data_IF_800073771634
#
_entry.id   IF_800073771634
#
_cell.length_a   1.000
_cell.length_b   1.000
_cell.length_c   1.000
_cell.angle_alpha   90.00
_cell.angle_beta   90.00
_cell.angle_gamma   90.00
#
_symmetry.space_group_name_H-M   'P 1'
#
loop_
_entity.id
_entity.type
_entity.pdbx_description
1 polymer ?
#
# COMPACT_ATOMS: atom_id res chain seq x y z
N UNK A 1 -19.36 8.86 0.52
CA UNK A 1 -20.23 8.13 1.17
C UNK A 1 -19.49 6.57 1.54
N UNK A 2 -18.18 6.19 0.32
CA UNK A 2 -17.50 4.97 0.66
C UNK A 2 -16.61 5.45 1.93
N UNK A 3 -16.19 5.90 1.48
CA UNK A 3 -14.67 6.25 2.68
C UNK A 3 -15.24 7.04 4.13
N UNK A 4 -16.17 7.59 4.35
CA UNK A 4 -17.15 7.39 5.51
C UNK A 4 -17.54 5.90 6.14
N UNK A 5 -17.98 4.97 5.21
CA UNK A 5 -18.24 3.47 5.60
C UNK A 5 -16.95 2.70 6.23
N UNK A 6 -15.92 2.88 4.86
CA UNK A 6 -14.69 1.86 5.61
C UNK A 6 -14.37 2.68 6.89
N UNK A 7 -14.19 4.25 7.27
CA UNK A 7 -13.77 4.74 8.48
C UNK A 7 -14.58 3.79 9.33
N UNK A 8 -15.82 3.97 9.55
CA UNK A 8 -17.46 2.99 10.54
C UNK A 8 -16.94 1.67 10.99
N UNK A 9 -16.78 1.05 9.60
CA UNK A 9 -15.91 -0.44 9.71
C UNK A 9 -14.60 -0.57 10.81
N UNK A 10 -14.02 -0.09 9.99
CA UNK A 10 -12.63 0.35 10.73
C UNK A 10 -12.49 0.38 12.19
N UNK A 11 -13.26 1.82 12.67
CA UNK A 11 -13.72 2.37 13.95
C UNK A 11 -14.20 1.08 14.46
N UNK A 12 -14.88 0.54 14.14
CA UNK A 12 -15.63 -0.87 14.92
C UNK A 12 -15.13 -1.77 15.21
N UNK A 13 -13.81 -2.18 13.99
CA UNK A 13 -12.87 -3.26 14.37
C UNK A 13 -11.81 -2.79 15.79
N UNK A 14 -11.17 -1.35 15.81
CA UNK A 14 -10.48 -0.84 16.59
C UNK A 14 -10.79 -0.83 17.77
N UNK A 15 -12.07 -0.44 17.96
CA UNK A 15 -12.82 -0.06 19.07
C UNK A 15 -12.23 -1.74 20.44
N UNK A 16 -12.66 -2.67 19.54
CA UNK A 16 -12.69 -3.92 20.22
C UNK A 16 -11.40 -4.43 20.95
N UNK A 17 -9.88 -4.02 20.44
CA UNK A 17 -8.63 -4.00 20.67
C UNK A 17 -7.63 -2.83 20.89
N UNK A 18 -8.41 -2.02 20.58
CA UNK A 18 -7.61 -0.47 20.30
C UNK A 18 -6.65 -0.45 22.05
N UNK A 19 -5.17 -0.40 22.07
CA UNK A 19 -4.67 -0.13 23.19
C UNK A 19 -3.81 1.39 22.95
N UNK A 20 -4.12 2.33 23.33
CA UNK A 20 -2.97 3.84 23.85
C UNK A 20 -1.22 3.00 23.60
N UNK A 21 -0.84 2.79 22.85
CA UNK A 21 0.85 2.50 23.07
C UNK A 21 1.66 3.78 22.69
N UNK A 22 1.17 4.97 22.78
CA UNK A 22 1.88 6.59 22.38
C UNK A 22 1.11 7.87 23.00
N UNK A 23 1.30 8.63 23.05
CA UNK A 23 1.29 9.95 23.38
C UNK A 23 1.83 10.97 23.27
N UNK A 24 2.02 12.49 22.83
CA UNK A 24 2.99 13.72 22.71
C UNK A 24 2.01 14.55 21.94
N UNK A 25 2.88 15.72 22.20
CA UNK A 25 2.14 17.13 21.38
C UNK A 25 3.21 17.32 20.46
N UNK A 26 3.07 17.80 19.66
CA UNK A 26 3.28 18.57 18.58
C UNK A 26 3.04 20.06 18.44
N UNK A 27 3.33 20.90 17.21
CA UNK A 27 3.49 22.20 16.88
C UNK A 27 2.94 22.02 15.29
N UNK A 28 2.05 22.53 15.35
CA UNK A 28 1.85 22.59 13.24
C UNK A 28 2.53 22.98 12.47
N UNK A 29 3.42 24.13 13.18
CA UNK A 29 4.45 24.28 12.15
C UNK A 29 5.59 23.96 12.31
N UNK A 30 5.78 23.15 12.76
CA UNK A 30 6.79 21.86 13.11
C UNK A 30 6.79 20.71 12.19
N UNK A 31 7.69 20.10 11.45
CA UNK A 31 7.52 18.11 11.07
C UNK A 31 7.54 17.13 12.52
N UNK A 32 6.82 16.69 12.55
CA UNK A 32 6.44 15.49 13.55
C UNK A 32 6.87 14.53 13.05
N UNK A 33 8.39 13.92 13.81
CA UNK A 33 8.80 12.48 13.79
C UNK A 33 7.84 11.69 14.11
N UNK A 34 8.01 10.86 13.39
CA UNK A 34 7.21 9.51 13.70
C UNK A 34 8.37 8.29 13.74
N UNK A 35 9.53 8.09 14.14
CA UNK A 35 10.80 7.52 14.27
C UNK A 35 10.20 6.34 14.66
N UNK A 36 9.31 6.44 16.06
CA UNK A 36 8.75 5.74 17.18
C UNK A 36 8.08 4.40 16.66
N UNK A 37 7.63 4.88 15.33
CA UNK A 37 6.90 3.83 14.02
C UNK A 37 7.84 2.52 13.92
N UNK A 38 8.93 3.15 13.72
CA UNK A 38 9.96 1.57 13.03
C UNK A 38 9.89 0.80 14.21
N UNK A 39 9.43 1.04 15.32
CA UNK A 39 9.63 0.04 16.37
C UNK A 39 8.59 -1.07 17.09
N UNK A 40 7.36 -0.54 16.12
CA UNK A 40 6.44 -1.29 16.74
C UNK A 40 6.04 -2.65 15.71
N UNK A 41 5.69 -3.48 16.05
CA UNK A 41 5.38 -4.67 15.89
C UNK A 41 4.13 -4.53 14.47
N UNK A 42 4.38 -5.66 13.70
CA UNK A 42 2.98 -6.15 12.84
C UNK A 42 1.85 -6.00 12.82
N UNK A 43 0.95 -4.87 12.49
CA UNK A 43 -0.68 -4.90 13.47
C UNK A 43 -1.23 -3.38 12.53
N UNK A 44 -1.92 -3.65 12.38
CA UNK A 44 -2.90 -2.57 12.36
C UNK A 44 -2.99 -0.78 13.05
N UNK A 45 -2.61 0.00 13.33
CA UNK A 45 -2.70 1.08 13.75
C UNK A 45 -3.85 2.21 13.15
N UNK A 46 -4.00 3.39 13.98
CA UNK A 46 -4.58 4.73 14.25
C UNK A 46 -3.76 5.56 14.83
N UNK A 47 -3.75 6.85 14.15
CA UNK A 47 -3.26 8.13 14.79
C UNK A 47 -3.98 9.05 14.72
N UNK A 48 -4.32 9.35 15.89
CA UNK A 48 -5.61 10.66 15.89
C UNK A 48 -4.64 11.60 16.46
N UNK A 49 -4.86 12.84 15.61
CA UNK A 49 -4.20 14.09 16.20
C UNK A 49 -5.21 14.68 16.19
N UNK A 50 -5.43 15.88 17.41
CA UNK A 50 -6.50 16.93 17.65
C UNK A 50 -6.10 17.68 18.75
N UNK A 51 -6.62 18.94 17.85
CA UNK A 51 -5.96 20.60 18.81
C UNK A 51 -7.24 21.21 19.48
N UNK A 52 -7.37 21.53 20.61
CA UNK A 52 -7.81 22.47 21.29
C UNK A 52 -7.86 23.83 20.92
N UNK A 53 -9.25 24.47 20.53
CA UNK A 53 -9.74 26.12 20.22
C UNK A 53 -9.46 26.55 21.85
N UNK A 54 -8.50 27.31 22.00
CA UNK A 54 -8.51 28.69 23.55
C UNK A 54 -10.19 28.57 23.58
N UNK A 55 -10.69 28.70 24.85
CA UNK A 55 -11.86 29.33 24.68
C UNK A 55 -13.21 28.54 24.15
N UNK A 56 -13.05 27.33 23.06
CA UNK A 56 -13.98 27.08 22.03
C UNK A 56 -14.28 25.47 23.08
N UNK A 57 -15.44 24.75 23.44
CA UNK A 57 -15.41 23.82 23.41
C UNK A 57 -14.90 22.33 22.20
N UNK A 58 -15.26 23.30 21.44
CA UNK A 58 -15.20 22.02 19.66
C UNK A 58 -13.16 21.71 19.61
N UNK A 59 -13.44 20.74 19.58
CA UNK A 59 -11.86 20.06 18.56
C UNK A 59 -11.93 19.73 17.77
N UNK A 60 -10.88 19.87 17.11
CA UNK A 60 -10.88 19.54 15.34
C UNK A 60 -9.64 18.09 15.50
N UNK A 61 -10.33 17.10 15.23
CA UNK A 61 -9.52 16.07 15.27
C UNK A 61 -9.64 15.45 13.71
N UNK A 62 -8.57 14.64 13.39
CA UNK A 62 -8.19 14.02 12.34
C UNK A 62 -7.67 12.63 12.81
N UNK A 63 -8.04 11.43 11.81
CA UNK A 63 -7.54 10.25 12.10
C UNK A 63 -7.22 9.70 11.09
N UNK A 64 -6.15 8.88 10.93
CA UNK A 64 -5.48 7.71 9.93
C UNK A 64 -5.05 6.66 10.60
N UNK A 65 -5.41 5.78 9.43
CA UNK A 65 -5.49 4.71 9.81
C UNK A 65 -4.55 3.80 8.80
N UNK A 66 -3.11 2.93 9.52
CA UNK A 66 -2.24 2.69 8.34
C UNK A 66 -1.69 1.18 9.38
N UNK A 67 -1.36 0.38 8.35
CA UNK A 67 -1.05 -1.11 8.77
C UNK A 67 0.58 -1.12 8.56
N UNK A 68 1.46 -0.99 9.77
CA UNK A 68 2.65 -1.96 10.27
C UNK A 68 2.96 -3.04 9.37
N UNK A 69 3.66 -3.43 9.02
CA UNK A 69 4.26 -4.94 8.92
C UNK A 69 5.97 -5.31 8.17
N UNK A 70 6.26 -6.26 8.74
CA UNK A 70 7.94 -7.35 8.32
C UNK A 70 7.59 -7.76 6.91
N UNK A 71 8.70 -7.47 5.98
CA UNK A 71 8.79 -8.21 4.66
C UNK A 71 9.23 -9.71 5.00
N UNK A 72 9.04 -9.77 6.26
CA UNK A 72 9.56 -11.06 6.43
C UNK A 72 8.09 -11.82 6.86
N UNK A 73 7.17 -11.35 7.08
CA UNK A 73 6.09 -12.09 7.39
C UNK A 73 5.44 -13.20 7.07
N UNK A 74 4.64 -14.12 7.87
CA UNK A 74 4.61 -15.51 7.38
C UNK A 74 2.69 -15.26 7.45
N UNK A 75 2.33 -14.73 8.12
CA UNK A 75 0.80 -14.32 8.79
C UNK A 75 0.06 -13.00 8.24
N UNK A 76 -1.09 -13.40 7.93
CA UNK A 76 -1.72 -11.81 7.52
C UNK A 76 -1.46 -10.66 9.16
N UNK A 77 -1.19 -9.52 9.08
CA UNK A 77 -1.41 -8.99 10.24
C UNK A 77 -2.68 -8.62 10.31
N UNK A 78 -3.09 -8.52 11.72
CA UNK A 78 -3.88 -8.57 12.59
C UNK A 78 -5.13 -7.62 12.25
N UNK A 79 -6.37 -7.79 11.75
CA UNK A 79 -6.96 -7.01 10.90
C UNK A 79 -7.57 -7.26 10.29
N UNK A 80 -6.44 -7.59 9.12
CA UNK A 80 -6.98 -7.71 7.81
C UNK A 80 -7.39 -9.17 7.27
N UNK A 81 -8.70 -9.19 6.72
CA UNK A 81 -9.23 -10.51 5.94
C UNK A 81 -7.91 -10.74 5.11
N UNK A 82 -7.72 -10.02 4.08
CA UNK A 82 -7.10 -10.64 3.49
C UNK A 82 -5.32 -9.35 3.23
N UNK A 83 -4.36 -9.67 2.51
CA UNK A 83 -3.15 -9.32 2.76
C UNK A 83 -3.05 -9.44 1.17
N UNK A 84 -2.48 -8.15 0.19
CA UNK A 84 -2.59 -7.97 -1.00
C UNK A 84 -1.06 -6.67 -1.44
N UNK A 85 -0.63 -6.60 -1.29
CA UNK A 85 0.69 -5.76 -1.43
C UNK A 85 2.23 -6.25 -2.58
N UNK A 86 2.84 -5.42 -3.58
CA UNK A 86 3.87 -5.35 -3.74
C UNK A 86 4.99 -4.34 -3.15
N UNK A 87 5.89 -5.21 -2.76
CA UNK A 87 7.31 -4.61 -2.33
C UNK A 87 8.00 -3.76 -2.58
N UNK A 88 8.07 -3.80 -3.83
CA UNK A 88 8.30 -2.23 -4.68
C UNK A 88 6.85 -1.78 -5.49
N UNK A 89 7.24 -0.49 -5.37
CA UNK A 89 6.17 0.61 -6.06
C UNK A 89 6.76 0.56 -7.28
N UNK A 90 7.55 0.47 -7.92
CA UNK A 90 8.17 0.69 -9.21
C UNK A 90 9.15 -0.94 -9.80
N UNK A 91 9.38 -1.35 -10.78
CA UNK A 91 10.30 -1.66 -11.43
C UNK A 91 10.76 -1.81 -12.59
N UNK A 92 12.05 -2.15 -13.02
CA UNK A 92 12.65 -1.95 -13.90
C UNK A 92 12.67 -2.86 -14.77
N UNK A 93 12.86 -3.21 -15.78
CA UNK A 93 12.66 -4.40 -17.26
C UNK A 93 14.18 -5.41 -16.53
N UNK A 94 13.69 -6.70 -15.84
CA UNK A 94 15.16 -7.69 -15.53
C UNK A 94 15.04 -7.60 -14.19
N UNK A 95 14.40 -6.78 -13.54
CA UNK A 95 14.36 -6.69 -11.83
C UNK A 95 13.32 -7.49 -11.31
N UNK A 96 13.52 -8.46 -10.31
CA UNK A 96 12.38 -9.53 -10.10
C UNK A 96 11.30 -8.17 -9.20
N UNK A 97 9.87 -8.42 -9.56
CA UNK A 97 8.40 -7.77 -9.04
C UNK A 97 7.99 -8.98 -7.87
N UNK A 98 8.22 -8.61 -6.56
CA UNK A 98 7.30 -9.29 -5.34
C UNK A 98 6.30 -9.33 -4.52
N UNK A 99 5.28 -9.73 -5.36
CA UNK A 99 4.13 -9.12 -4.41
C UNK A 99 3.63 -10.61 -3.18
N UNK A 100 3.37 -10.06 -2.44
CA UNK A 100 2.70 -10.58 -1.35
C UNK A 100 1.22 -11.03 -1.19
N UNK A 101 1.27 -12.07 -0.95
CA UNK A 101 -0.49 -12.18 -1.22
C UNK A 101 -0.96 -13.15 0.45
N UNK A 102 -1.69 -13.07 0.83
CA UNK A 102 -2.02 -13.77 2.07
C UNK A 102 -3.48 -13.28 2.76
N UNK A 103 -3.69 -14.86 3.30
CA UNK A 103 -5.33 -14.97 3.64
C UNK A 103 -5.14 -15.78 5.02
N UNK A 104 -6.36 -15.25 6.03
CA UNK A 104 -6.41 -15.81 7.51
C UNK A 104 -7.21 -16.54 7.46
N UNK A 105 -8.00 -16.97 6.03
CA UNK A 105 -9.10 -18.41 5.61
C UNK A 105 -8.33 -19.46 5.66
N UNK A 106 -8.58 -20.94 6.10
CA UNK A 106 -8.13 -21.98 6.08
C UNK A 106 -8.51 -23.15 4.66
N UNK A 107 -7.61 -23.65 4.38
CA UNK A 107 -8.02 -24.63 3.13
C UNK A 107 -8.67 -23.39 1.90
N UNK A 108 -8.06 -22.66 1.40
CA UNK A 108 -8.83 -21.58 0.04
C UNK A 108 -7.91 -21.83 -0.99
N UNK A 109 -9.04 -22.57 -2.13
CA UNK A 109 -7.86 -22.59 -3.60
C UNK A 109 -7.96 -21.17 -3.88
N UNK A 110 -7.06 -20.66 -4.18
CA UNK A 110 -6.77 -19.70 -5.33
C UNK A 110 -6.14 -19.76 -6.48
N UNK A 111 -6.70 -19.01 -7.55
CA UNK A 111 -6.42 -18.75 -8.67
C UNK A 111 -6.19 -16.92 -8.62
N UNK A 112 -5.04 -16.73 -9.45
CA UNK A 112 -3.86 -16.21 -9.37
C UNK A 112 -3.93 -15.39 -10.72
N UNK A 113 -4.25 -14.94 -11.88
CA UNK A 113 -3.78 -14.45 -13.24
C UNK A 113 -2.81 -12.77 -13.15
N UNK A 114 -2.32 -13.13 -14.14
CA UNK A 114 -1.10 -12.29 -14.29
C UNK A 114 -1.59 -11.50 -15.80
N UNK A 115 -1.59 -9.96 -15.73
CA UNK A 115 -1.95 -9.72 -16.79
C UNK A 115 -1.04 -8.52 -17.56
N UNK A 116 -0.81 -8.09 -18.61
CA UNK A 116 -0.23 -6.98 -19.40
C UNK A 116 -1.04 -6.35 -20.25
N UNK A 117 -1.37 -5.34 -20.04
CA UNK A 117 -2.43 -4.45 -20.80
C UNK A 117 -3.72 -5.30 -20.91
N UNK A 118 -4.18 -5.98 -21.12
CA UNK A 118 -5.84 -6.66 -21.75
C UNK A 118 -5.26 -8.05 -21.64
N UNK A 119 -4.11 -8.67 -21.55
CA UNK A 119 -3.33 -10.03 -22.27
C UNK A 119 -3.21 -10.54 -20.86
N UNK A 120 -3.76 -12.11 -20.63
CA UNK A 120 -3.39 -13.02 -19.91
C UNK A 120 -1.97 -13.28 -19.88
N UNK A 121 -0.77 -12.83 -18.95
CA UNK A 121 0.46 -13.58 -19.42
C UNK A 121 0.66 -14.83 -18.79
N UNK A 122 0.36 -14.62 -17.70
CA UNK A 122 0.04 -16.15 -16.37
C UNK A 122 -0.73 -16.62 -15.95
N UNK A 123 -1.19 -17.76 -15.12
CA UNK A 123 -2.05 -17.99 -14.69
C UNK A 123 -1.49 -19.06 -13.15
N UNK A 124 -1.81 -18.90 -12.34
CA UNK A 124 -1.38 -19.74 -10.96
C UNK A 124 -2.76 -20.26 -10.41
N UNK A 125 -2.43 -21.59 -10.11
CA UNK A 125 -3.78 -21.97 -9.02
C UNK A 125 -2.81 -22.78 -7.88
N UNK A 126 -3.58 -23.03 -6.35
CA UNK A 126 -2.27 -23.15 -5.56
C UNK A 126 -3.93 -23.48 -4.27
N UNK A 127 -3.50 -24.31 -3.44
CA UNK A 127 -4.21 -24.31 -1.75
C UNK A 127 -3.28 -22.98 -0.66
N UNK A 128 -4.03 -22.17 0.04
CA UNK A 128 -3.50 -21.71 0.70
C UNK A 128 -4.32 -22.10 2.27
N UNK A 129 -3.62 -21.39 3.47
CA UNK A 129 -4.05 -21.76 4.49
C UNK A 129 -3.54 -20.82 5.79
N UNK A 130 -4.29 -19.86 6.40
CA UNK A 130 -3.81 -18.85 7.23
C UNK A 130 -2.38 -18.26 7.15
N UNK A 131 -1.39 -18.19 5.77
CA UNK A 131 -0.14 -17.86 5.55
C UNK A 131 -0.40 -16.27 4.59
N UNK A 132 0.87 -15.96 4.65
CA UNK A 132 1.25 -15.36 3.64
C UNK A 132 2.52 -15.73 2.94
N UNK A 133 2.38 -15.60 1.33
CA UNK A 133 3.13 -15.85 0.22
C UNK A 133 3.66 -14.85 -0.52
N UNK A 134 4.85 -14.74 -0.84
CA UNK A 134 5.49 -14.05 -1.48
C UNK A 134 6.01 -14.53 -2.68
N UNK A 135 5.47 -13.87 -4.06
CA UNK A 135 5.18 -14.65 -5.08
C UNK A 135 6.29 -13.63 -5.90
N UNK A 136 7.76 -14.06 -6.26
CA UNK A 136 8.33 -13.48 -7.77
C UNK A 136 7.77 -13.58 -9.09
N UNK A 137 8.03 -12.41 -9.64
CA UNK A 137 7.81 -12.34 -11.53
C UNK A 137 9.07 -11.49 -11.72
N UNK A 138 9.76 -12.01 -12.57
CA UNK A 138 11.19 -11.48 -13.50
C UNK A 138 10.52 -10.36 -14.40
N UNK A 139 10.42 -9.41 -14.15
CA UNK A 139 9.72 -8.38 -15.55
C UNK A 139 10.41 -7.97 -16.11
N UNK A 140 10.10 -8.57 -17.60
CA UNK A 140 10.03 -8.44 -18.86
C UNK A 140 9.34 -8.05 -19.49
N UNK A 141 10.51 -7.63 -20.96
CA UNK A 141 9.74 -6.58 -21.98
C UNK A 141 8.04 -7.10 -21.64
N UNK A 142 7.35 -8.10 -22.03
CA UNK A 142 6.01 -8.09 -22.28
C UNK A 142 5.27 -7.45 -21.48
N UNK A 143 5.50 -7.34 -20.61
CA UNK A 143 4.58 -6.50 -19.31
C UNK A 143 4.25 -5.49 -20.00
N UNK A 144 5.27 -4.45 -21.05
CA UNK A 144 5.33 -3.22 -21.05
C UNK A 144 5.45 -1.85 -19.93
N UNK A 145 3.86 -1.23 -19.86
CA UNK A 145 3.91 -0.24 -19.22
C UNK A 145 4.22 -0.60 -17.48
N UNK A 146 3.21 -1.69 -17.55
CA UNK A 146 2.92 -2.28 -16.28
C UNK A 146 2.60 -4.05 -15.90
N UNK A 147 2.31 -4.56 -15.09
CA UNK A 147 1.85 -5.74 -14.87
C UNK A 147 0.38 -5.45 -13.93
N UNK A 148 -0.55 -6.36 -13.93
CA UNK A 148 -1.44 -6.12 -13.46
C UNK A 148 -1.96 -7.89 -12.45
N UNK A 149 -2.07 -7.99 -11.60
CA UNK A 149 -2.56 -8.89 -10.81
C UNK A 149 -3.36 -9.29 -9.84
N UNK A 150 -4.49 -10.01 -10.61
CA UNK A 150 -5.39 -10.45 -9.91
C UNK A 150 -5.65 -11.39 -9.35
N UNK A 151 -5.76 -11.93 -7.69
CA UNK A 151 -6.33 -12.76 -6.97
C UNK A 151 -7.47 -12.90 -6.90
N UNK A 152 -7.98 -14.15 -6.55
CA UNK A 152 -9.69 -14.79 -6.80
C UNK A 152 -9.35 -15.87 -5.79
N UNK A 153 -10.50 -15.77 -4.33
CA UNK A 153 -10.65 -17.46 -3.74
C UNK A 153 -12.16 -17.07 -3.50
N UNK A 154 -12.88 -18.50 -3.75
CA UNK A 154 -14.04 -18.81 -2.53
C UNK A 154 -14.08 -19.17 -1.40
N UNK A 155 -14.71 -18.14 -0.45
CA UNK A 155 -15.01 -18.93 0.79
C UNK A 155 -16.41 -18.76 1.29
N UNK A 156 -16.83 -19.87 1.99
CA UNK A 156 -18.34 -19.84 2.62
C UNK A 156 -19.42 -18.94 1.89
N UNK A 157 -19.09 -19.27 0.20
CA UNK A 157 -20.27 -18.78 -0.36
C UNK A 157 -19.49 -16.58 -0.88
N UNK A 158 -18.41 -16.37 -0.52
CA UNK A 158 -18.26 -15.11 -0.88
C UNK A 158 -16.96 -15.04 -1.79
N UNK A 159 -17.35 -14.60 -2.71
CA UNK A 159 -15.78 -14.17 -3.75
C UNK A 159 -14.81 -13.32 -2.98
N UNK A 160 -13.94 -13.31 -3.02
CA UNK A 160 -12.48 -12.77 -2.45
C UNK A 160 -11.83 -12.57 -3.88
N UNK A 161 -11.90 -10.91 -3.82
CA UNK A 161 -10.83 -10.47 -5.25
C UNK A 161 -10.56 -9.50 -4.58
N UNK A 162 -9.05 -9.27 -5.23
CA UNK A 162 -7.92 -8.41 -5.43
C UNK A 162 -7.13 -8.40 -6.23
N UNK A 163 -7.18 -6.69 -6.16
CA UNK A 163 -6.25 -6.69 -8.17
C UNK A 163 -5.34 -5.62 -7.75
N UNK A 164 -3.85 -5.75 -7.95
CA UNK A 164 -2.78 -4.71 -7.85
C UNK A 164 -2.29 -4.17 -9.08
N UNK A 165 -1.92 -3.52 -9.30
CA UNK A 165 -1.08 -2.91 -10.75
C UNK A 165 0.38 -2.81 -9.83
N UNK A 166 1.75 -2.94 -10.82
CA UNK A 166 2.78 -2.62 -10.70
C UNK A 166 3.12 -1.55 -12.24
N UNK A 167 4.02 -0.62 -11.63
CA UNK A 167 4.23 0.53 -12.76
C UNK A 167 5.45 -0.04 -12.70
N UNK A 168 6.05 -0.18 -14.50
CA UNK A 168 7.47 0.51 -15.11
C UNK A 168 7.67 0.97 -14.47
N UNK A 169 9.24 1.08 -14.24
CA UNK A 169 10.24 2.17 -13.54
C UNK A 169 10.76 3.30 -14.87
N UNK A 170 10.31 4.63 -14.77
CA UNK A 170 10.45 5.23 -16.32
C UNK A 170 11.66 5.69 -15.88
N UNK A 171 12.34 5.71 -16.94
CA UNK A 171 14.06 6.78 -16.89
C UNK A 171 14.09 8.08 -16.46
N UNK A 172 14.77 8.05 -15.60
CA UNK A 172 14.89 9.51 -14.65
C UNK A 172 14.66 10.53 -16.38
N UNK A 173 13.76 11.22 -16.66
CA UNK A 173 14.08 12.53 -18.13
C UNK A 173 14.64 13.56 -17.22
N UNK A 174 16.07 13.45 -17.21
CA UNK A 174 16.66 14.86 -16.90
C UNK A 174 16.43 15.83 -18.07
N UNK A 175 15.77 16.99 -17.78
CA UNK A 175 15.78 18.14 -18.81
C UNK A 175 17.00 18.74 -18.18
N UNK A 176 18.10 18.76 -19.41
CA UNK A 176 18.93 20.16 -19.73
C UNK A 176 18.57 20.93 -20.49
N UNK A 177 18.00 22.16 -19.43
CA UNK A 177 17.79 24.04 -20.09
C UNK A 177 18.97 24.47 -20.33
N UNK A 178 19.46 24.28 -21.68
CA UNK A 178 20.38 25.12 -22.25
C UNK A 178 19.77 26.54 -22.48
N UNK A 179 20.20 27.29 -21.35
CA UNK A 179 19.93 28.85 -22.29
C UNK A 179 21.20 28.92 -23.20
N UNK A 180 20.41 29.66 -24.57
CA UNK A 180 21.19 30.17 -25.38
C UNK A 180 20.87 31.71 -25.50
N UNK A 181 21.64 32.18 -24.33
CA UNK A 181 21.67 33.54 -24.87
C UNK A 181 21.77 34.42 -26.03
N UNK A 182 20.68 35.05 -26.25
CA UNK A 182 20.85 35.62 -27.77
C UNK A 182 21.24 37.31 -27.43
N UNK A 183 22.84 37.70 -27.44
CA UNK A 183 23.59 38.87 -27.34
C UNK A 183 22.76 39.73 -28.77
N UNK A 184 21.64 40.17 -28.46
CA UNK A 184 21.39 41.22 -29.05
C UNK A 184 22.03 42.44 -29.61
N UNK A 185 23.36 42.42 -30.49
CA UNK A 185 24.05 43.37 -31.15
C UNK A 185 23.56 44.57 -31.06
N UNK A 186 22.93 45.63 -30.92
CA UNK A 186 22.61 46.78 -31.09
C UNK A 186 23.59 47.30 -31.73
N UNK A 187 24.01 47.15 -33.05
CA UNK A 187 24.66 48.01 -34.16
C UNK A 187 24.18 49.81 -34.02
N UNK A 188 24.79 50.96 -33.06
CA UNK A 188 24.84 52.01 -33.57
C UNK A 188 24.58 52.82 -34.62
#
# INVERSE_FOLDING_TARGET
ANELKEHAEMDHRYKKFCRQIHCGTFESNQPLSLDFLCKLPSSCYKIVAQTALDGHKDSVQHTVYFTMYSKQETKVPVGAIGWFNWLENEVAIGQPARLQFGTQEKNVYVLMDVYSELKRIESRRFYMSDTVQTFTFDYLPQYGKGMNVSVMYVKDGHVNNFTQTLNKKLPEKKLELKWESFRNKLTS
#
